data_IF_609382416070
#
_entry.id   IF_609382416070
#
_cell.length_a   1.000
_cell.length_b   1.000
_cell.length_c   1.000
_cell.angle_alpha   90.00
_cell.angle_beta   90.00
_cell.angle_gamma   90.00
#
_symmetry.space_group_name_H-M   'P 1'
#
loop_
_entity.id
_entity.type
_entity.pdbx_description
1 polymer ?
#
# COMPACT_ATOMS: atom_id res chain seq x y z
N UNK A 1 44.27 16.50 27.33
CA UNK A 1 43.69 15.67 26.13
C UNK A 1 42.60 14.23 26.36
N UNK A 2 42.28 14.08 27.39
CA UNK A 2 41.08 13.25 27.75
C UNK A 2 39.93 13.73 28.12
N UNK A 3 40.07 14.77 28.45
CA UNK A 3 38.61 15.15 28.86
C UNK A 3 38.07 16.08 27.55
N UNK A 4 39.10 16.42 26.60
CA UNK A 4 38.41 17.35 25.66
C UNK A 4 38.04 16.17 24.47
N UNK A 5 38.89 15.01 24.92
CA UNK A 5 38.12 13.45 23.84
C UNK A 5 36.55 13.09 24.09
N UNK A 6 36.55 13.30 25.79
CA UNK A 6 35.09 12.92 26.05
C UNK A 6 34.01 13.54 26.09
N UNK A 7 34.52 14.78 25.90
CA UNK A 7 33.58 16.31 25.46
C UNK A 7 33.10 15.92 23.94
N UNK A 8 33.89 16.34 23.35
CA UNK A 8 33.81 15.58 21.83
C UNK A 8 32.76 14.12 21.39
N UNK A 9 33.19 13.27 22.25
CA UNK A 9 32.25 12.45 22.21
C UNK A 9 30.77 12.07 22.66
N UNK A 10 30.84 12.91 24.00
CA UNK A 10 29.55 13.17 24.57
C UNK A 10 28.90 14.67 23.30
N UNK A 11 29.22 15.43 23.06
CA UNK A 11 28.94 16.29 21.58
C UNK A 11 28.26 15.71 20.72
N UNK A 12 29.05 14.58 20.34
CA UNK A 12 28.57 13.56 18.60
C UNK A 12 27.29 12.80 19.40
N UNK A 13 27.36 11.94 20.86
CA UNK A 13 26.02 11.33 21.06
C UNK A 13 25.20 12.39 21.37
N UNK A 14 25.33 13.60 22.09
CA UNK A 14 24.13 14.65 21.76
C UNK A 14 23.60 15.24 20.66
N UNK A 15 24.29 14.80 19.55
CA UNK A 15 24.33 15.43 18.02
C UNK A 15 23.11 14.88 17.63
N UNK A 16 23.72 13.13 17.55
CA UNK A 16 22.99 12.13 17.00
C UNK A 16 21.18 12.22 18.20
N UNK A 17 21.53 12.12 19.24
CA UNK A 17 19.91 12.60 19.81
C UNK A 17 19.35 13.63 19.23
N UNK A 18 19.86 14.64 18.84
CA UNK A 18 19.24 15.58 18.33
C UNK A 18 18.77 15.38 16.94
N UNK A 19 19.43 14.82 15.96
CA UNK A 19 18.74 14.10 14.71
C UNK A 19 17.39 13.05 14.64
N UNK A 20 17.28 12.36 15.81
CA UNK A 20 16.48 11.59 16.16
C UNK A 20 15.03 12.71 16.20
N UNK A 21 14.69 13.33 16.42
CA UNK A 21 13.59 14.48 16.33
C UNK A 21 12.63 14.40 15.34
N UNK A 22 13.03 13.54 14.18
CA UNK A 22 11.91 13.37 12.98
C UNK A 22 10.85 12.50 13.77
N UNK A 23 10.48 11.60 14.25
CA UNK A 23 9.64 11.00 14.64
C UNK A 23 8.00 11.91 15.30
N UNK A 24 8.31 12.89 14.95
CA UNK A 24 6.93 13.86 15.17
C UNK A 24 5.67 13.71 14.24
N UNK A 25 6.08 13.59 12.97
CA UNK A 25 5.61 13.53 11.39
C UNK A 25 5.56 12.43 10.96
N UNK A 26 5.87 10.89 11.05
CA UNK A 26 5.44 10.08 10.28
C UNK A 26 4.35 9.39 10.00
N UNK A 27 3.28 9.77 9.36
CA UNK A 27 2.41 9.71 8.78
C UNK A 27 2.02 8.16 8.88
N UNK A 28 3.00 7.09 8.51
CA UNK A 28 2.69 5.50 8.99
C UNK A 28 3.51 5.17 10.24
N UNK A 29 4.02 6.21 10.97
CA UNK A 29 4.28 5.06 12.40
C UNK A 29 2.76 5.86 13.32
N UNK A 30 1.90 7.00 12.66
CA UNK A 30 0.98 7.27 13.37
C UNK A 30 -0.27 7.01 12.32
N UNK A 31 -0.46 5.67 12.09
CA UNK A 31 -1.34 5.39 10.93
C UNK A 31 -2.86 5.27 12.50
N UNK A 32 -4.29 5.14 11.60
CA UNK A 32 -5.26 5.32 12.68
C UNK A 32 -6.43 3.91 12.25
N UNK A 33 -5.66 3.56 11.04
CA UNK A 33 -6.84 2.50 10.61
C UNK A 33 -6.01 1.13 11.10
N UNK A 34 -6.89 -0.46 11.74
CA UNK A 34 -6.39 -1.54 11.69
C UNK A 34 -5.44 -2.25 11.11
N UNK A 35 -5.39 -1.86 9.55
CA UNK A 35 -4.61 -2.51 8.73
C UNK A 35 -3.11 -1.43 8.76
N UNK A 36 -3.59 -0.34 8.84
CA UNK A 36 -1.94 0.64 8.79
C UNK A 36 -1.14 0.33 9.85
N UNK A 37 -1.94 -0.23 11.48
CA UNK A 37 -1.27 -0.62 12.76
C UNK A 37 -0.07 -1.44 12.97
N UNK A 38 -1.24 -2.75 12.26
CA UNK A 38 -0.35 -3.89 11.84
C UNK A 38 0.67 -4.12 11.14
N UNK A 39 0.82 -2.96 9.73
CA UNK A 39 1.76 -2.22 9.21
C UNK A 39 3.14 -1.74 9.87
N UNK A 40 2.65 -0.67 10.82
CA UNK A 40 3.91 -0.24 11.37
C UNK A 40 4.39 -1.08 12.64
N UNK A 41 3.72 -1.78 13.04
CA UNK A 41 4.05 -3.13 14.02
C UNK A 41 5.11 -3.62 13.06
N UNK A 42 4.78 -4.08 12.39
CA UNK A 42 5.98 -4.75 11.07
C UNK A 42 7.16 -4.31 11.17
N UNK A 43 6.69 -3.01 10.17
CA UNK A 43 7.89 -1.79 10.37
C UNK A 43 8.97 -1.53 11.36
N UNK A 44 8.34 -1.42 12.72
CA UNK A 44 9.13 -1.59 13.84
C UNK A 44 10.01 -2.57 14.18
N UNK A 45 9.46 -3.60 14.51
CA UNK A 45 10.09 -4.64 14.77
C UNK A 45 11.03 -5.23 13.41
N UNK A 46 10.59 -5.46 11.93
CA UNK A 46 11.68 -5.05 11.03
C UNK A 46 12.90 -4.64 11.76
N UNK A 47 12.99 -3.08 11.93
CA UNK A 47 13.83 -2.23 11.87
C UNK A 47 14.68 -2.50 13.05
N UNK A 48 13.80 -2.62 14.43
CA UNK A 48 14.58 -3.17 15.50
C UNK A 48 15.15 -4.15 15.24
N UNK A 49 15.17 -5.21 14.63
CA UNK A 49 16.05 -6.96 14.40
C UNK A 49 17.20 -6.37 13.43
N UNK A 50 16.78 -5.45 12.48
CA UNK A 50 17.97 -5.19 11.82
C UNK A 50 19.18 -4.32 12.14
N UNK A 51 18.74 -3.18 13.44
CA UNK A 51 19.65 -2.51 14.51
C UNK A 51 20.40 -3.65 15.05
N UNK A 52 19.76 -4.44 15.56
CA UNK A 52 20.50 -5.43 16.23
C UNK A 52 21.61 -5.78 16.01
N UNK A 53 22.11 -6.56 14.43
CA UNK A 53 22.83 -6.65 14.05
C UNK A 53 23.97 -5.36 13.13
N UNK A 54 23.45 -4.36 12.62
CA UNK A 54 23.71 -3.36 12.15
C UNK A 54 24.72 -2.43 12.79
N UNK A 55 24.20 -1.93 14.12
CA UNK A 55 24.22 -1.34 15.83
C UNK A 55 26.03 -1.75 15.67
N UNK A 56 26.03 -3.33 16.36
CA UNK A 56 27.49 -4.02 16.38
C UNK A 56 28.46 -4.19 15.44
N UNK A 57 28.04 -4.03 13.85
CA UNK A 57 29.01 -4.13 13.08
C UNK A 57 29.34 -2.94 12.79
N UNK A 58 29.15 -1.61 13.22
CA UNK A 58 28.96 -0.05 12.87
C UNK A 58 30.39 0.01 14.31
N UNK A 59 29.90 -0.65 15.14
CA UNK A 59 30.74 -0.48 16.50
C UNK A 59 32.02 -1.48 16.30
N UNK A 60 31.98 -2.27 15.76
CA UNK A 60 33.27 -3.22 15.58
C UNK A 60 34.08 -2.67 14.62
N UNK A 61 33.59 -2.23 13.34
CA UNK A 61 34.22 -2.05 12.55
C UNK A 61 35.22 0.13 12.68
N UNK A 62 34.62 0.38 13.91
CA UNK A 62 35.46 1.50 13.99
C UNK A 62 36.12 1.24 15.50
N UNK A 63 35.90 0.42 16.36
CA UNK A 63 37.11 -0.16 17.52
C UNK A 63 38.03 -0.78 16.57
N UNK A 64 37.66 -1.53 16.09
CA UNK A 64 38.83 -2.68 15.00
C UNK A 64 39.54 -1.59 14.32
N UNK A 65 39.39 -0.32 13.56
CA UNK A 65 40.06 0.85 13.02
C UNK A 65 40.43 1.39 13.85
N UNK A 66 40.35 1.40 15.21
CA UNK A 66 41.29 2.44 15.99
C UNK A 66 41.92 1.27 16.90
N UNK A 67 41.59 0.01 17.26
CA UNK A 67 42.47 -0.66 17.86
C UNK A 67 43.81 -1.05 17.20
N UNK A 68 43.23 -1.87 15.64
CA UNK A 68 44.52 -1.81 14.60
C UNK A 68 44.76 -1.56 14.03
N UNK A 69 44.60 -0.29 14.18
CA UNK A 69 45.96 0.91 13.57
C UNK A 69 47.14 1.41 13.29
N UNK A 70 47.77 1.11 12.54
CA UNK A 70 49.34 0.64 12.02
C UNK A 70 49.96 1.28 13.56
N UNK A 71 50.03 2.31 13.79
CA UNK A 71 50.17 3.30 14.93
C UNK A 71 50.33 2.76 16.58
N UNK A 72 49.85 1.88 16.61
CA UNK A 72 49.02 1.07 17.66
C UNK A 72 50.48 -0.17 18.22
N UNK A 73 51.32 -0.16 18.78
CA UNK A 73 52.35 -1.22 18.92
C UNK A 73 51.60 -1.96 19.68
N UNK A 74 50.94 -1.66 20.66
CA UNK A 74 50.19 -2.96 21.70
C UNK A 74 49.05 -3.52 21.34
N UNK A 75 49.06 -3.77 20.33
CA UNK A 75 48.42 -4.71 19.39
C UNK A 75 49.01 -5.98 19.30
N UNK A 76 48.15 -7.16 19.27
CA UNK A 76 48.58 -8.69 19.25
C UNK A 76 48.23 -8.40 17.22
N UNK A 77 49.17 -8.66 16.61
CA UNK A 77 49.50 -8.67 15.31
C UNK A 77 49.55 -9.97 14.82
N UNK A 78 48.93 -10.72 14.36
CA UNK A 78 48.57 -11.87 14.10
C UNK A 78 47.97 -11.98 12.11
N UNK A 79 49.20 -12.02 11.15
CA UNK A 79 49.17 -12.09 9.43
C UNK A 79 48.33 -13.12 9.23
N UNK A 80 48.84 -14.53 9.82
CA UNK A 80 48.56 -15.79 9.80
C UNK A 80 47.06 -16.16 9.55
N UNK A 81 46.53 -15.65 10.71
CA UNK A 81 44.57 -15.77 11.12
C UNK A 81 43.90 -15.27 10.09
N UNK A 82 43.77 -16.43 9.46
CA UNK A 82 42.52 -16.32 8.16
C UNK A 82 41.32 -17.31 8.43
N UNK A 83 41.24 -18.30 9.67
CA UNK A 83 40.03 -18.77 9.79
C UNK A 83 39.75 -19.00 10.98
N UNK A 84 38.88 -18.88 11.43
CA UNK A 84 38.00 -19.81 12.60
C UNK A 84 36.57 -20.14 12.28
N UNK A 85 36.45 -21.72 12.66
CA UNK A 85 34.88 -22.10 12.98
C UNK A 85 34.18 -21.40 13.42
N UNK A 86 34.29 -20.99 14.88
CA UNK A 86 33.95 -20.47 16.01
C UNK A 86 33.09 -18.87 15.50
N UNK A 87 33.75 -18.13 14.56
CA UNK A 87 33.63 -16.89 14.11
C UNK A 87 32.74 -17.25 13.00
N UNK A 88 32.58 -18.08 12.14
CA UNK A 88 32.02 -18.20 10.89
C UNK A 88 30.55 -19.29 11.14
N UNK A 89 30.56 -19.70 12.02
CA UNK A 89 29.34 -20.35 12.74
C UNK A 89 28.28 -18.40 13.21
N UNK A 90 29.06 -17.93 14.10
CA UNK A 90 28.40 -17.32 14.97
C UNK A 90 27.60 -15.90 13.45
N UNK A 91 28.91 -15.66 12.67
CA UNK A 91 28.68 -14.85 11.69
C UNK A 91 27.33 -15.32 10.31
N UNK A 92 27.13 -16.26 10.19
CA UNK A 92 26.51 -17.38 9.44
C UNK A 92 24.93 -17.28 10.21
N UNK A 93 24.90 -17.99 11.40
CA UNK A 93 23.91 -18.57 12.38
C UNK A 93 23.39 -17.40 12.73
N UNK A 94 23.80 -16.18 13.27
CA UNK A 94 22.81 -15.22 13.59
C UNK A 94 22.15 -14.55 12.60
N UNK A 95 22.57 -14.23 11.10
CA UNK A 95 21.85 -13.54 10.30
C UNK A 95 20.78 -14.78 9.34
N UNK A 96 20.84 -15.77 9.86
CA UNK A 96 20.19 -17.13 10.03
C UNK A 96 18.90 -17.01 9.78
N UNK A 97 19.06 -17.24 11.54
CA UNK A 97 17.84 -17.12 12.59
C UNK A 97 17.24 -16.00 12.62
N UNK A 98 17.60 -14.91 12.51
CA UNK A 98 17.25 -13.39 12.05
C UNK A 98 16.24 -13.48 10.81
N UNK A 99 16.53 -13.96 9.32
CA UNK A 99 15.86 -14.14 8.68
C UNK A 99 14.65 -14.81 8.64
N UNK A 100 15.13 -16.36 9.36
CA UNK A 100 14.00 -16.98 9.71
C UNK A 100 12.78 -16.41 10.49
N UNK A 101 13.12 -15.99 11.38
CA UNK A 101 12.26 -15.20 12.46
C UNK A 101 11.25 -14.18 11.57
N UNK A 102 12.13 -13.81 10.31
CA UNK A 102 11.66 -12.39 9.66
C UNK A 102 10.48 -13.22 8.96
N UNK A 103 10.94 -14.45 7.61
CA UNK A 103 10.28 -14.94 7.55
C UNK A 103 8.71 -15.54 7.36
N UNK A 104 8.80 -16.13 9.12
CA UNK A 104 7.51 -16.26 9.56
C UNK A 104 6.82 -15.27 9.60
N UNK A 105 6.68 -14.22 10.41
CA UNK A 105 6.28 -13.03 10.45
C UNK A 105 5.77 -12.64 9.37
N UNK A 106 6.62 -12.62 8.08
CA UNK A 106 6.25 -12.21 6.88
C UNK A 106 4.86 -12.64 6.24
N UNK A 107 5.35 -14.31 6.36
CA UNK A 107 4.89 -15.04 5.94
C UNK A 107 3.24 -14.84 6.45
N UNK A 108 3.14 -14.65 7.71
CA UNK A 108 1.80 -14.78 8.31
C UNK A 108 1.26 -13.53 7.96
N UNK A 109 1.66 -12.28 7.99
CA UNK A 109 1.53 -10.44 7.90
C UNK A 109 0.95 -10.57 6.51
N UNK A 110 1.40 -11.29 5.50
CA UNK A 110 0.78 -11.38 3.96
C UNK A 110 -0.05 -11.64 3.77
N UNK A 111 -0.70 -12.91 4.51
CA UNK A 111 -1.85 -14.20 4.16
C UNK A 111 -2.60 -13.05 5.09
N UNK A 112 -2.17 -12.49 6.07
CA UNK A 112 -3.57 -11.51 7.29
C UNK A 112 -4.15 -10.54 6.37
N UNK A 113 -3.11 -9.59 5.82
CA UNK A 113 -3.31 -8.39 5.05
C UNK A 113 -3.43 -8.37 4.07
N UNK A 114 -3.90 -9.63 3.28
CA UNK A 114 -4.40 -9.49 2.01
C UNK A 114 -4.94 -8.18 1.48
N UNK A 115 -4.77 -7.54 0.87
CA UNK A 115 -6.22 -6.83 0.06
C UNK A 115 -7.16 -6.84 -0.16
N UNK A 116 -7.23 -8.14 -0.96
CA UNK A 116 -8.38 -9.18 -1.42
C UNK A 116 -9.07 -9.59 -0.43
N UNK A 117 -8.72 -9.67 1.02
CA UNK A 117 -9.73 -10.43 2.30
C UNK A 117 -10.22 -9.30 3.20
N UNK A 118 -11.58 -9.60 2.98
CA UNK A 118 -12.39 -8.73 3.80
C UNK A 118 -12.46 -8.38 4.99
N UNK A 119 -12.46 -7.18 5.74
CA UNK A 119 -11.90 -7.48 7.53
C UNK A 119 -13.52 -8.22 7.87
N UNK A 120 -13.57 -8.46 9.12
CA UNK A 120 -14.19 -9.22 9.76
C UNK A 120 -14.93 -8.06 10.61
N UNK A 121 -16.08 -7.84 11.05
CA UNK A 121 -16.66 -6.99 11.00
C UNK A 121 -18.41 -7.29 11.88
N UNK A 122 -19.07 -6.87 12.69
CA UNK A 122 -20.53 -6.95 13.00
C UNK A 122 -21.43 -6.01 11.76
N UNK A 123 -20.49 -4.81 11.69
CA UNK A 123 -20.92 -4.17 10.79
C UNK A 123 -20.97 -4.03 9.14
N UNK A 124 -22.39 -4.07 8.49
CA UNK A 124 -21.99 -4.12 6.81
C UNK A 124 -21.16 -3.23 6.43
N UNK A 125 -20.56 -3.54 5.85
CA UNK A 125 -19.08 -2.98 5.02
C UNK A 125 -20.21 -1.90 3.69
N UNK A 126 -19.04 -0.51 3.89
CA UNK A 126 -19.93 0.11 2.67
C UNK A 126 -19.00 -0.24 1.38
N UNK A 127 -19.45 0.00 0.47
CA UNK A 127 -18.77 -0.62 -1.20
C UNK A 127 -18.55 1.39 -1.45
N UNK A 128 -17.54 1.39 -1.83
CA UNK A 128 -17.06 2.28 -2.64
C UNK A 128 -15.97 2.08 -3.92
N UNK A 129 -16.68 2.54 -4.93
CA UNK A 129 -15.67 2.53 -6.31
C UNK A 129 -14.80 3.18 -6.23
N UNK A 130 -13.82 3.10 -6.87
CA UNK A 130 -12.72 4.08 -7.41
C UNK A 130 -12.29 3.89 -8.95
N UNK A 131 -12.35 5.00 -9.31
CA UNK A 131 -12.27 5.17 -10.61
C UNK A 131 -10.30 6.19 -10.83
N UNK A 132 -9.66 5.54 -11.44
CA UNK A 132 -8.17 6.72 -11.71
C UNK A 132 -8.66 7.24 -12.88
N UNK A 133 -8.84 8.83 -13.15
CA UNK A 133 -9.13 9.43 -14.41
C UNK A 133 -7.42 10.09 -14.76
N UNK A 134 -7.49 11.21 -15.59
CA UNK A 134 -6.18 11.56 -15.67
C UNK A 134 -6.65 13.22 -15.01
N UNK A 135 -5.59 12.77 -13.69
CA UNK A 135 -4.79 13.22 -12.68
C UNK A 135 -6.24 13.69 -11.66
N UNK A 136 -7.04 12.66 -11.56
CA UNK A 136 -8.41 13.11 -10.56
C UNK A 136 -8.78 11.53 -10.30
N UNK A 137 -9.55 11.83 -8.82
CA UNK A 137 -9.95 10.26 -8.51
C UNK A 137 -11.64 10.61 -8.50
N UNK A 138 -11.94 9.48 -8.88
CA UNK A 138 -13.45 9.84 -8.71
C UNK A 138 -14.13 8.59 -8.02
N UNK A 139 -15.23 8.90 -6.76
CA UNK A 139 -14.99 7.96 -5.99
C UNK A 139 -16.99 7.87 -6.44
N UNK A 140 -16.99 6.53 -6.79
CA UNK A 140 -19.18 6.13 -6.77
C UNK A 140 -19.57 5.93 -5.09
N UNK A 141 -20.12 6.05 -4.88
CA UNK A 141 -21.56 5.03 -3.67
C UNK A 141 -22.13 3.92 -4.13
N UNK A 142 -22.32 3.22 -5.01
CA UNK A 142 -23.30 2.15 -5.60
C UNK A 142 -24.51 2.26 -4.97
N UNK A 143 -24.50 1.88 -3.48
CA UNK A 143 -25.66 1.98 -2.73
C UNK A 143 -26.52 3.28 -2.25
N UNK A 144 -25.96 4.07 -2.22
CA UNK A 144 -26.28 5.31 -2.23
C UNK A 144 -26.95 6.34 -3.03
N UNK A 145 -26.34 6.07 -4.68
CA UNK A 145 -26.43 6.41 -5.75
C UNK A 145 -26.03 7.91 -5.77
N UNK A 146 -24.72 7.98 -5.33
CA UNK A 146 -23.85 9.71 -5.47
C UNK A 146 -22.41 8.91 -5.89
N UNK A 147 -21.56 10.20 -6.40
CA UNK A 147 -20.31 10.45 -6.76
C UNK A 147 -19.64 11.58 -6.61
N UNK A 148 -18.38 11.42 -6.65
CA UNK A 148 -17.43 12.36 -5.50
C UNK A 148 -16.08 12.80 -6.98
N UNK A 149 -15.84 13.66 -6.62
CA UNK A 149 -14.34 13.80 -7.37
C UNK A 149 -13.64 14.46 -6.50
N UNK A 150 -12.12 13.44 -6.15
CA UNK A 150 -11.37 14.08 -5.35
C UNK A 150 -11.45 14.56 -4.00
N UNK A 151 -12.53 13.54 -3.19
CA UNK A 151 -13.02 14.19 -2.18
C UNK A 151 -13.61 12.64 -1.61
N UNK A 152 -13.63 12.04 -0.40
CA UNK A 152 -14.05 10.46 0.25
C UNK A 152 -15.01 11.32 1.43
N UNK A 153 -15.94 10.25 1.97
CA UNK A 153 -16.24 10.45 3.36
C UNK A 153 -16.63 8.82 3.50
N UNK A 154 -16.07 8.48 4.19
CA UNK A 154 -16.76 7.42 5.36
C UNK A 154 -16.87 7.40 6.35
N UNK A 155 -17.48 6.20 6.73
CA UNK A 155 -17.79 6.15 8.51
C UNK A 155 -16.79 5.43 8.98
N UNK A 156 -16.67 6.10 10.33
CA UNK A 156 -15.81 5.54 10.74
C UNK A 156 -16.03 4.13 11.40
N UNK A 157 -15.46 3.51 11.80
CA UNK A 157 -15.41 2.24 12.69
C UNK A 157 -16.45 1.11 12.05
N UNK A 158 -16.22 1.01 10.16
CA UNK A 158 -17.23 0.71 9.57
C UNK A 158 -16.19 0.10 8.43
N UNK A 159 -16.32 -1.01 8.45
CA UNK A 159 -15.10 -1.75 6.96
C UNK A 159 -15.40 -1.10 5.73
N UNK A 160 -14.82 -0.60 4.61
CA UNK A 160 -14.65 0.19 3.73
C UNK A 160 -14.02 -0.78 2.48
N UNK A 161 -15.05 -1.52 1.72
CA UNK A 161 -15.00 -2.34 0.31
C UNK A 161 -14.55 -1.56 -0.93
N UNK A 162 -13.41 -0.86 -1.18
CA UNK A 162 -12.96 -0.37 -2.48
C UNK A 162 -12.83 -1.49 -3.60
N UNK A 163 -13.32 -1.47 -4.40
CA UNK A 163 -13.39 -1.31 -5.81
C UNK A 163 -13.02 -0.76 -6.86
N UNK A 164 -11.86 -0.98 -6.81
CA UNK A 164 -10.48 0.07 -7.55
C UNK A 164 -10.48 -0.44 -8.84
N UNK A 165 -9.82 0.58 -10.23
CA UNK A 165 -10.29 0.49 -11.53
C UNK A 165 -9.30 2.03 -12.19
N UNK A 166 -8.90 1.57 -13.33
CA UNK A 166 -8.58 3.12 -13.81
C UNK A 166 -9.21 3.73 -14.99
N UNK A 167 -9.75 4.47 -15.55
CA UNK A 167 -9.86 5.20 -17.00
C UNK A 167 -9.22 4.73 -17.79
N UNK A 168 -9.44 5.67 -19.03
CA UNK A 168 -8.48 6.09 -20.07
C UNK A 168 -6.85 6.99 -19.48
N UNK A 169 -6.43 6.92 -18.18
CA UNK A 169 -5.61 7.12 -17.39
C UNK A 169 -4.54 6.06 -17.37
N UNK A 170 -2.98 6.56 -17.40
CA UNK A 170 -2.29 5.59 -17.08
C UNK A 170 -2.30 4.62 -15.91
N UNK A 171 -1.91 4.12 -15.56
CA UNK A 171 -1.70 3.28 -13.98
C UNK A 171 -1.37 3.79 -12.96
N UNK A 172 -2.52 4.41 -12.25
CA UNK A 172 -1.97 4.46 -10.30
C UNK A 172 -1.64 4.04 -9.58
N UNK A 173 -1.68 4.41 -8.14
CA UNK A 173 -1.49 3.56 -7.15
C UNK A 173 -2.43 4.34 -6.11
N UNK A 174 -3.51 3.56 -5.81
CA UNK A 174 -4.34 4.08 -4.50
C UNK A 174 -4.26 4.11 -3.46
N UNK A 175 -4.00 5.18 -2.51
CA UNK A 175 -3.11 5.03 -1.12
C UNK A 175 -3.96 5.88 -0.04
N UNK A 176 -4.33 5.43 1.29
CA UNK A 176 -4.32 6.53 1.84
C UNK A 176 -3.43 6.68 3.23
N UNK A 177 -2.58 7.03 3.35
CA UNK A 177 -1.37 6.62 3.89
C UNK A 177 -1.28 6.51 5.46
N UNK A 178 -2.56 6.94 6.35
CA UNK A 178 -2.78 6.89 7.60
C UNK A 178 -3.71 5.88 8.06
N UNK A 179 -4.56 4.99 6.67
CA UNK A 179 -5.24 4.00 6.81
C UNK A 179 -4.74 2.77 6.65
N UNK A 180 -4.36 2.72 5.75
CA UNK A 180 -3.05 1.06 5.67
C UNK A 180 -2.28 1.43 4.19
N UNK A 181 -2.50 0.30 3.66
CA UNK A 181 -1.60 -0.36 2.26
C UNK A 181 -1.68 0.63 0.97
N UNK A 182 -0.97 0.79 0.17
CA UNK A 182 -1.49 0.81 -1.36
C UNK A 182 -2.13 -0.09 -2.45
N UNK A 183 -2.90 0.37 -3.20
CA UNK A 183 -3.16 -0.80 -4.22
C UNK A 183 -3.16 -0.09 -5.40
N UNK A 184 -2.41 -0.46 -6.56
CA UNK A 184 -2.97 -0.42 -8.05
C UNK A 184 -4.12 -0.26 -9.10
N UNK A 185 -4.44 0.84 -9.57
CA UNK A 185 -5.38 1.00 -10.07
C UNK A 185 -4.89 0.89 -12.03
N UNK A 186 -5.59 -0.59 -12.64
CA UNK A 186 -5.02 -0.68 -13.59
C UNK A 186 -6.18 -0.72 -14.99
N UNK A 187 -6.29 0.30 -15.99
CA UNK A 187 -7.43 -0.24 -17.12
C UNK A 187 -7.79 -1.42 -17.39
N UNK A 188 -9.24 -1.55 -17.35
CA UNK A 188 -9.75 -3.11 -17.90
C UNK A 188 -9.22 -4.10 -16.51
N UNK A 189 -9.66 -3.84 -15.58
CA UNK A 189 -9.03 -4.85 -14.28
C UNK A 189 -9.61 -4.11 -13.34
N UNK A 190 -10.18 -4.54 -12.11
CA UNK A 190 -10.70 -4.45 -10.71
C UNK A 190 -9.67 -5.11 -9.97
N UNK A 191 -9.51 -4.29 -9.12
CA UNK A 191 -8.53 -4.40 -7.57
C UNK A 191 -9.49 -4.11 -6.51
N UNK A 192 -9.32 -4.91 -5.88
CA UNK A 192 -9.82 -4.95 -4.15
C UNK A 192 -8.94 -4.47 -3.29
N UNK A 193 -9.58 -3.40 -1.90
CA UNK A 193 -8.49 -3.04 -1.40
C UNK A 193 -10.00 -2.95 -0.02
N UNK A 194 -9.36 -3.55 1.40
CA UNK A 194 -10.20 -3.30 2.67
C UNK A 194 -9.63 -2.44 3.81
N UNK A 195 -10.21 -1.64 3.85
CA UNK A 195 -9.20 -0.71 4.55
C UNK A 195 -10.44 0.05 6.32
N UNK A 196 -10.17 0.08 7.04
CA UNK A 196 -10.69 0.89 8.17
C UNK A 196 -10.86 1.65 9.23
N UNK A 197 -11.48 3.17 9.63
CA UNK A 197 -10.74 4.21 10.27
C UNK A 197 -11.40 3.79 11.43
N UNK A 198 -10.35 3.85 12.54
CA UNK A 198 -10.90 3.48 13.93
C UNK A 198 -11.17 5.17 14.75
N UNK A 199 -10.86 5.74 14.29
CA UNK A 199 -11.10 7.41 14.83
C UNK A 199 -11.40 8.21 13.90
N UNK A 200 -12.44 9.32 13.92
CA UNK A 200 -12.57 10.01 13.20
C UNK A 200 -11.82 11.26 12.83
N UNK A 201 -11.66 11.56 11.79
CA UNK A 201 -10.42 12.92 11.43
C UNK A 201 -10.78 13.05 9.69
N UNK A 202 -9.57 14.04 9.26
CA UNK A 202 -9.47 14.33 8.16
C UNK A 202 -7.85 13.39 7.55
N UNK A 203 -8.29 12.37 6.35
CA UNK A 203 -7.18 11.89 6.05
C UNK A 203 -6.48 12.24 4.85
N UNK A 204 -5.44 12.41 4.76
CA UNK A 204 -4.84 12.83 3.04
C UNK A 204 -4.45 11.64 2.21
N UNK A 205 -5.34 11.42 1.25
CA UNK A 205 -5.20 10.15 -0.08
C UNK A 205 -4.33 10.92 -0.69
N UNK A 206 -3.87 9.77 -1.58
CA UNK A 206 -3.23 10.57 -3.02
C UNK A 206 -2.93 9.58 -3.97
N UNK A 207 -2.37 9.64 -5.13
CA UNK A 207 -1.73 8.79 -6.21
C UNK A 207 -0.19 8.43 -5.91
N UNK A 208 -0.01 7.27 -5.78
CA UNK A 208 1.48 7.20 -5.66
C UNK A 208 2.17 6.88 -6.86
N UNK A 209 1.17 6.08 -7.84
CA UNK A 209 1.87 5.62 -9.89
C UNK A 209 2.45 7.02 -10.15
N UNK A 210 3.05 6.98 -11.31
CA UNK A 210 3.56 8.03 -11.89
C UNK A 210 2.61 7.81 -13.21
N UNK A 211 1.60 8.89 -13.16
CA UNK A 211 0.67 9.26 -14.09
C UNK A 211 0.82 10.55 -15.12
N UNK A 212 2.01 10.70 -15.40
CA UNK A 212 2.38 12.00 -16.54
C UNK A 212 2.59 13.71 -15.96
N UNK A 213 1.85 14.66 -16.17
CA UNK A 213 2.43 16.29 -15.96
C UNK A 213 1.35 16.78 -15.03
N UNK A 214 0.03 16.46 -14.59
CA UNK A 214 -0.72 16.66 -13.38
C UNK A 214 -0.39 15.65 -12.54
N UNK A 215 0.32 14.67 -12.53
CA UNK A 215 0.85 13.53 -11.00
C UNK A 215 0.62 14.06 -9.58
N UNK A 216 1.53 15.30 -9.75
CA UNK A 216 1.35 16.33 -8.95
C UNK A 216 0.03 16.70 -7.96
N UNK A 217 -1.04 17.41 -9.11
CA UNK A 217 -2.33 17.05 -8.12
C UNK A 217 -2.98 16.32 -8.04
N UNK A 218 -2.66 14.67 -7.90
CA UNK A 218 -3.70 13.73 -7.39
C UNK A 218 -3.78 13.57 -6.30
N UNK A 219 -3.93 14.24 -5.79
CA UNK A 219 -4.65 14.31 -3.73
C UNK A 219 -5.83 14.32 -3.84
N UNK A 220 -6.27 13.67 -3.14
CA UNK A 220 -7.71 13.82 -2.18
C UNK A 220 -7.87 13.54 -0.61
N UNK A 221 -9.06 14.10 -0.38
CA UNK A 221 -9.00 14.11 0.99
C UNK A 221 -10.16 13.01 1.26
N UNK A 222 -10.12 12.23 2.59
CA UNK A 222 -10.47 11.35 3.11
C UNK A 222 -11.35 11.66 4.12
N UNK A 223 -12.42 11.89 4.64
CA UNK A 223 -13.26 12.47 6.01
C UNK A 223 -13.94 11.40 6.79
N UNK A 224 -13.32 11.03 7.63
CA UNK A 224 -14.09 9.67 8.48
C UNK A 224 -14.72 10.68 9.61
N UNK A 225 -16.03 10.17 9.42
CA UNK A 225 -16.93 10.79 10.43
C UNK A 225 -17.84 9.43 11.07
N UNK A 226 -18.37 9.81 12.00
CA UNK A 226 -20.12 9.04 12.82
C UNK A 226 -20.87 8.53 11.81
N UNK A 227 -20.80 7.67 11.51
CA UNK A 227 -22.03 7.21 11.03
C UNK A 227 -23.75 8.07 10.62
N UNK A 228 -24.27 9.14 11.98
CA UNK A 228 -24.97 9.84 11.74
C UNK A 228 -24.75 10.90 10.59
N UNK A 229 -23.43 11.64 10.22
CA UNK A 229 -22.80 12.35 9.89
C UNK A 229 -22.21 12.03 8.34
N UNK A 230 -22.47 10.78 8.78
CA UNK A 230 -22.31 10.17 7.22
C UNK A 230 -23.43 10.14 5.97
N UNK A 231 -24.61 9.87 7.00
CA UNK A 231 -25.69 9.58 6.48
C UNK A 231 -26.66 11.07 6.17
N UNK A 232 -26.23 12.33 6.71
CA UNK A 232 -26.26 13.57 6.32
C UNK A 232 -25.79 13.98 5.47
N UNK A 233 -24.56 13.57 5.27
CA UNK A 233 -23.99 14.00 4.48
C UNK A 233 -24.46 13.39 3.10
N UNK A 234 -24.72 12.64 2.95
CA UNK A 234 -25.38 11.44 1.68
C UNK A 234 -26.48 12.45 1.17
N UNK A 235 -27.12 12.68 2.31
CA UNK A 235 -28.51 13.86 2.14
C UNK A 235 -28.54 14.78 1.83
N UNK A 236 -27.40 15.65 1.97
CA UNK A 236 -27.34 16.55 1.91
C UNK A 236 -26.36 16.91 0.22
N UNK A 237 -25.77 15.98 -0.10
CA UNK A 237 -24.83 15.79 -1.33
C UNK A 237 -26.22 15.78 -2.58
N UNK A 238 -27.20 14.59 -2.49
CA UNK A 238 -28.29 14.56 -2.81
C UNK A 238 -29.23 15.50 -2.84
N UNK A 239 -29.18 16.88 -2.09
CA UNK A 239 -29.98 17.94 -2.20
C UNK A 239 -29.48 19.04 -2.80
N UNK A 240 -28.33 18.83 -2.93
CA UNK A 240 -27.29 20.35 -2.85
C UNK A 240 -26.45 20.41 -4.43
N UNK A 241 -25.98 18.99 -4.87
CA UNK A 241 -25.13 19.25 -6.10
C UNK A 241 -26.50 19.04 -7.41
N UNK A 242 -26.04 20.17 -8.10
CA UNK A 242 -27.00 20.75 -9.33
C UNK A 242 -26.30 19.33 -10.75
N UNK A 243 -26.21 18.41 -10.47
CA UNK A 243 -25.46 17.55 -11.50
C UNK A 243 -25.11 16.23 -11.27
N UNK A 244 -25.83 15.37 -12.04
CA UNK A 244 -25.61 13.96 -12.16
C UNK A 244 -24.36 13.52 -13.06
N UNK A 245 -24.17 12.68 -12.35
CA UNK A 245 -22.76 11.55 -13.29
C UNK A 245 -23.39 10.58 -14.30
N UNK A 246 -24.17 11.18 -15.11
CA UNK A 246 -24.43 10.30 -16.85
C UNK A 246 -23.06 10.15 -17.45
N UNK A 247 -23.61 9.21 -18.47
CA UNK A 247 -22.44 9.38 -19.35
C UNK A 247 -21.65 10.14 -20.50
N UNK A 248 -21.89 11.39 -20.46
CA UNK A 248 -21.92 12.86 -21.34
C UNK A 248 -21.22 13.02 -20.41
N UNK A 249 -21.71 13.07 -19.31
CA UNK A 249 -21.13 14.14 -17.92
C UNK A 249 -19.73 13.42 -17.57
N UNK A 250 -19.80 11.50 -17.82
CA UNK A 250 -18.61 11.08 -17.58
C UNK A 250 -17.49 11.23 -18.40
N UNK A 251 -17.92 11.63 -19.87
CA UNK A 251 -17.28 11.65 -21.08
C UNK A 251 -16.38 12.74 -21.10
N UNK A 252 -16.97 14.23 -20.25
CA UNK A 252 -16.39 15.36 -20.16
C UNK A 252 -15.46 15.15 -18.28
N UNK A 253 -15.83 14.65 -17.86
CA UNK A 253 -14.86 14.33 -16.69
C UNK A 253 -13.84 13.78 -17.33
N UNK A 254 -13.56 12.45 -18.15
CA UNK A 254 -12.45 11.85 -18.44
C UNK A 254 -11.47 12.84 -19.27
N UNK A 255 -11.79 13.74 -19.87
CA UNK A 255 -10.77 14.42 -20.18
C UNK A 255 -9.61 15.08 -19.41
N UNK A 256 -8.33 15.29 -19.76
CA UNK A 256 -7.25 15.47 -18.83
C UNK A 256 -7.82 16.41 -18.14
N UNK A 257 -7.39 16.84 -17.12
CA UNK A 257 -7.28 18.11 -16.09
C UNK A 257 -7.02 18.17 -15.20
N UNK A 258 -6.13 18.75 -14.54
CA UNK A 258 -5.30 19.53 -13.11
C UNK A 258 -6.20 20.23 -11.94
N UNK A 259 -5.50 19.98 -10.88
CA UNK A 259 -5.93 20.59 -9.56
C UNK A 259 -7.33 20.56 -9.69
N UNK A 260 -8.21 19.78 -9.91
CA UNK A 260 -9.67 19.88 -10.13
C UNK A 260 -10.20 19.66 -8.45
N UNK A 261 -11.00 20.72 -8.11
CA UNK A 261 -11.68 21.12 -7.05
C UNK A 261 -12.42 19.77 -6.57
N UNK A 262 -13.02 19.50 -5.42
CA UNK A 262 -14.06 18.73 -5.03
C UNK A 262 -15.22 18.78 -5.71
N UNK A 263 -16.15 18.11 -6.60
CA UNK A 263 -17.23 18.29 -7.06
C UNK A 263 -18.29 16.90 -6.70
N UNK A 264 -19.19 17.24 -6.38
CA UNK A 264 -20.49 16.27 -5.93
C UNK A 264 -21.38 16.05 -7.36
N UNK A 265 -21.90 15.17 -7.25
CA UNK A 265 -22.87 14.20 -7.31
C UNK A 265 -24.12 13.59 -7.31
N UNK A 266 -25.44 14.52 -7.73
CA UNK A 266 -26.50 14.07 -7.09
C UNK A 266 -26.72 12.64 -7.03
N UNK A 267 -26.89 12.18 -8.46
CA UNK A 267 -26.91 10.55 -8.93
C UNK A 267 -26.14 9.80 -9.67
N UNK A 268 -26.16 8.18 -10.13
CA UNK A 268 -24.85 7.72 -10.66
C UNK A 268 -25.69 7.19 -11.53
N UNK A 269 -25.02 7.22 -13.11
CA UNK A 269 -25.40 6.54 -13.74
C UNK A 269 -25.75 4.70 -13.68
N UNK A 270 -26.53 3.94 -13.73
CA UNK A 270 -26.23 2.58 -12.80
C UNK A 270 -24.92 1.82 -14.00
N UNK A 271 -24.05 0.70 -13.12
CA UNK A 271 -23.31 -0.36 -14.02
C UNK A 271 -22.15 0.93 -14.71
N UNK A 272 -21.89 2.25 -13.99
CA UNK A 272 -20.70 3.18 -14.89
C UNK A 272 -19.36 2.56 -14.64
N UNK A 273 -19.48 2.13 -13.26
CA UNK A 273 -18.20 1.45 -12.71
C UNK A 273 -17.65 0.49 -13.75
N UNK A 274 -18.55 -0.71 -14.15
CA UNK A 274 -18.59 -2.01 -14.65
C UNK A 274 -18.22 -1.63 -16.01
N UNK A 275 -19.29 -0.94 -17.23
CA UNK A 275 -18.88 -0.34 -18.43
C UNK A 275 -17.57 0.95 -18.41
N UNK A 276 -16.78 1.35 -17.50
CA UNK A 276 -15.58 1.83 -17.58
C UNK A 276 -14.87 0.56 -17.44
N UNK A 277 -14.71 -0.18 -16.90
CA UNK A 277 -13.92 -1.91 -16.83
C UNK A 277 -14.24 -2.35 -18.34
N UNK A 278 -15.18 -2.35 -18.97
CA UNK A 278 -15.55 -3.18 -20.02
C UNK A 278 -15.36 -2.30 -21.40
N UNK A 279 -15.02 -1.10 -21.24
CA UNK A 279 -14.13 -0.34 -22.29
C UNK A 279 -12.82 -1.01 -23.11
N UNK A 280 -12.34 -1.50 -21.98
CA UNK A 280 -10.70 -1.83 -22.74
C UNK A 280 -10.97 -3.31 -22.63
N UNK A 281 -12.29 -4.51 -21.84
CA UNK A 281 -12.42 -5.47 -22.48
C UNK A 281 -12.84 -5.58 -23.91
N UNK A 282 -12.06 -5.71 -24.98
CA UNK A 282 -12.41 -6.16 -26.29
C UNK A 282 -13.75 -6.87 -26.59
N UNK A 283 -14.14 -6.85 -27.31
CA UNK A 283 -15.61 -7.25 -27.53
C UNK A 283 -15.69 -8.79 -27.41
N UNK A 284 -16.10 -9.38 -26.19
CA UNK A 284 -16.06 -11.16 -25.92
C UNK A 284 -16.42 -11.25 -27.36
N UNK A 285 -15.95 -12.00 -28.28
CA UNK A 285 -16.82 -13.02 -29.01
C UNK A 285 -18.10 -14.09 -28.66
N UNK A 286 -18.97 -13.56 -28.57
CA UNK A 286 -20.21 -14.71 -28.04
C UNK A 286 -20.25 -15.77 -29.35
N UNK A 287 -19.07 -15.79 -30.18
CA UNK A 287 -19.47 -16.48 -31.40
C UNK A 287 -18.24 -17.56 -30.46
N UNK A 288 -17.56 -17.82 -29.52
CA UNK A 288 -17.08 -18.97 -29.07
C UNK A 288 -17.97 -19.72 -27.79
N UNK A 289 -18.39 -19.10 -27.22
CA UNK A 289 -19.31 -19.51 -25.89
C UNK A 289 -19.87 -20.80 -26.03
N UNK A 290 -20.00 -21.26 -27.55
CA UNK A 290 -20.95 -22.23 -27.82
C UNK A 290 -19.90 -23.51 -28.13
N UNK A 291 -18.89 -23.45 -27.93
CA UNK A 291 -17.94 -24.39 -28.78
C UNK A 291 -17.18 -25.26 -27.73
N UNK A 292 -17.32 -24.84 -26.39
CA UNK A 292 -16.79 -25.40 -25.40
C UNK A 292 -18.11 -26.17 -24.37
N UNK A 293 -19.66 -25.71 -24.61
CA UNK A 293 -20.25 -26.75 -24.66
C UNK A 293 -20.41 -28.55 -24.57
N UNK A 294 -19.90 -28.26 -25.93
CA UNK A 294 -19.95 -29.88 -26.93
C UNK A 294 -18.99 -30.93 -26.54
N UNK A 295 -17.96 -30.41 -26.31
CA UNK A 295 -16.55 -31.44 -25.33
C UNK A 295 -16.38 -31.93 -24.47
N UNK A 296 -18.03 -32.62 -23.96
CA UNK A 296 -18.64 -33.56 -23.32
C UNK A 296 -18.68 -35.23 -24.24
N UNK A 297 -18.08 -35.02 -25.04
CA UNK A 297 -18.29 -36.73 -26.20
C UNK A 297 -16.83 -36.94 -26.10
N UNK A 298 -16.73 -38.46 -25.55
CA UNK A 298 -16.05 -39.63 -25.60
C UNK A 298 -15.21 -39.32 -26.89
N UNK A 299 -13.85 -39.41 -26.99
CA UNK A 299 -12.90 -39.75 -27.89
C UNK A 299 -12.03 -40.38 -27.25
N UNK A 300 -11.39 -41.46 -27.72
CA UNK A 300 -10.23 -42.62 -27.55
C UNK A 300 -9.19 -41.90 -27.78
N UNK A 301 -8.10 -41.80 -27.43
CA UNK A 301 -6.53 -41.65 -27.52
C UNK A 301 -6.25 -43.20 -28.65
N UNK A 302 -5.78 -43.09 -29.78
CA UNK A 302 -5.14 -43.74 -30.61
C UNK A 302 -3.20 -43.58 -29.97
N UNK A 303 -2.92 -44.73 -29.67
CA UNK A 303 -1.66 -45.57 -30.19
C UNK A 303 -0.44 -44.88 -30.14
N UNK A 304 0.18 -44.91 -29.21
CA UNK A 304 1.91 -44.92 -29.55
C UNK A 304 2.35 -46.17 -28.90
N UNK A 305 2.91 -47.04 -29.75
CA UNK A 305 3.78 -48.23 -29.35
C UNK A 305 5.12 -48.09 -29.52
N UNK A 306 5.38 -48.35 -27.94
CA UNK A 306 6.67 -47.99 -27.41
C UNK A 306 7.79 -49.29 -28.18
N UNK A 307 8.37 -49.02 -28.95
CA UNK A 307 9.92 -50.83 -29.15
C UNK A 307 10.79 -50.45 -28.41
N UNK A 308 10.77 -51.25 -28.05
CA UNK A 308 11.96 -51.99 -27.10
C UNK A 308 12.95 -52.55 -27.64
N UNK A 309 14.63 -52.09 -28.02
CA UNK A 309 16.09 -52.72 -28.23
C UNK A 309 16.90 -52.00 -27.52
#
# INVERSE_FOLDING_TARGET
>A
MSKIKALLVAASAFLGVTMLTGCKDLVLIHSKGAVGLDERDLIIIATLLMLLVVVPVIIMTIVFAIRYRATNTKATYDPSFHHSNKIEVVIWGVPIIIIGILATIVWKTSHSLDPYKPLDSDVKPLEVQVVALDWKWLFIYPEQHIATVNYLEIPANTPINFKITAGDAPMNSFMIPQLGGQIYAMAGMQTQLHLIADEEGVYDGRGYGFSGEGFNGMHFKTRAVSQQEFDSWVEQTKSTATEDLSAGAFDELEKPSEYVEPKFYRDVEPNLFSNIMMKFMGPMDSANASEHADASGTTSMPGMVMDNK
#
